data_IF_543875797247
#
_entry.id   IF_543875797247
#
_cell.length_a   1.000
_cell.length_b   1.000
_cell.length_c   1.000
_cell.angle_alpha   90.00
_cell.angle_beta   90.00
_cell.angle_gamma   90.00
#
_symmetry.space_group_name_H-M   'P 1'
#
loop_
_entity.id
_entity.type
_entity.pdbx_description
1 polymer ?
#
# COMPACT_ATOMS: atom_id res chain seq x y z
N UNK A 1 -20.53 53.64 15.12
CA UNK A 1 -20.12 52.55 13.93
C UNK A 1 -18.97 52.11 14.68
N UNK A 2 -18.51 51.05 14.37
CA UNK A 2 -17.46 50.10 14.03
C UNK A 2 -17.68 49.40 15.91
N UNK A 3 -18.17 47.71 15.03
CA UNK A 3 -18.21 46.77 16.00
C UNK A 3 -17.32 45.66 15.02
N UNK A 4 -15.88 45.75 14.76
CA UNK A 4 -15.36 45.28 13.36
C UNK A 4 -13.94 44.84 13.76
N UNK A 5 -13.63 44.51 15.11
CA UNK A 5 -11.96 43.70 15.33
C UNK A 5 -12.04 42.24 16.15
N UNK A 6 -12.57 41.77 16.45
CA UNK A 6 -12.63 40.63 17.06
C UNK A 6 -12.79 39.14 15.74
N UNK A 7 -12.68 39.37 14.51
CA UNK A 7 -13.33 37.90 13.70
C UNK A 7 -11.42 37.65 13.33
N UNK A 8 -11.04 38.62 13.42
CA UNK A 8 -9.47 38.49 13.11
C UNK A 8 -8.61 36.98 13.69
N UNK A 9 -8.63 37.08 15.18
CA UNK A 9 -7.68 36.28 15.58
C UNK A 9 -7.82 34.78 15.78
N UNK A 10 -9.52 34.37 15.41
CA UNK A 10 -10.02 32.51 15.61
C UNK A 10 -10.26 32.19 14.02
N UNK A 11 -10.12 32.97 12.90
CA UNK A 11 -10.26 32.25 11.61
C UNK A 11 -8.75 31.67 11.63
N UNK A 12 -7.47 32.49 11.68
CA UNK A 12 -6.12 31.67 11.93
C UNK A 12 -5.81 30.50 12.47
N UNK A 13 -6.36 30.11 13.43
CA UNK A 13 -6.37 28.97 14.63
C UNK A 13 -7.41 27.91 13.84
N UNK A 14 -8.33 28.29 13.41
CA UNK A 14 -9.29 27.58 13.10
C UNK A 14 -9.26 26.56 11.62
N UNK A 15 -8.05 27.54 10.36
CA UNK A 15 -7.84 27.20 9.59
C UNK A 15 -6.89 26.12 9.80
N UNK A 16 -5.84 26.32 10.15
CA UNK A 16 -4.78 25.72 10.40
C UNK A 16 -4.95 24.40 10.99
N UNK A 17 -5.97 24.31 11.88
CA UNK A 17 -6.41 22.97 12.50
C UNK A 17 -6.95 22.29 11.36
N UNK A 18 -7.96 22.61 10.67
CA UNK A 18 -8.92 22.37 9.41
C UNK A 18 -7.80 21.71 8.59
N UNK A 19 -6.65 22.27 8.14
CA UNK A 19 -5.56 21.67 7.37
C UNK A 19 -4.97 20.62 8.24
N UNK A 20 -4.30 20.57 9.56
CA UNK A 20 -3.89 19.57 10.20
C UNK A 20 -4.90 18.32 9.99
N UNK A 21 -6.04 18.23 10.58
CA UNK A 21 -7.05 16.99 10.11
C UNK A 21 -7.64 16.67 9.10
N UNK A 22 -7.48 17.33 8.11
CA UNK A 22 -7.57 16.88 6.83
C UNK A 22 -6.13 16.16 6.55
N UNK A 23 -5.35 16.65 6.73
CA UNK A 23 -3.71 15.78 6.57
C UNK A 23 -3.94 14.25 7.07
N UNK A 24 -4.28 14.54 8.40
CA UNK A 24 -4.14 13.90 9.36
C UNK A 24 -5.62 12.50 8.24
N UNK A 25 -6.84 12.71 8.18
CA UNK A 25 -7.86 11.86 7.37
C UNK A 25 -6.57 11.01 6.24
N UNK A 26 -6.19 12.00 5.86
CA UNK A 26 -5.77 11.04 4.07
C UNK A 26 -4.39 10.24 4.84
N UNK A 27 -3.83 10.50 5.64
CA UNK A 27 -2.86 9.76 6.69
C UNK A 27 -3.30 8.41 7.02
N UNK A 28 -4.57 8.93 7.65
CA UNK A 28 -5.29 7.64 7.95
C UNK A 28 -6.11 6.68 7.03
N UNK A 29 -6.08 6.94 5.82
CA UNK A 29 -6.66 6.38 5.02
C UNK A 29 -5.69 5.37 3.94
N UNK A 30 -4.84 6.25 3.83
CA UNK A 30 -3.39 6.00 3.04
C UNK A 30 -2.95 4.49 4.47
N UNK A 31 -2.86 4.89 5.60
CA UNK A 31 -2.53 3.86 6.29
C UNK A 31 -2.77 2.61 6.49
N UNK A 32 -4.79 2.98 6.50
CA UNK A 32 -5.49 1.48 6.44
C UNK A 32 -5.84 1.03 4.81
N UNK A 33 -5.69 1.42 3.68
CA UNK A 33 -5.16 1.45 2.62
C UNK A 33 -4.07 0.45 2.51
N UNK A 34 -2.89 0.91 2.91
CA UNK A 34 -1.60 0.24 3.21
C UNK A 34 -1.56 -1.28 3.84
N UNK A 35 -2.24 -1.28 5.05
CA UNK A 35 -2.69 -2.32 5.72
C UNK A 35 -3.50 -3.08 4.87
N UNK A 36 -4.20 -3.04 4.08
CA UNK A 36 -5.10 -3.79 3.41
C UNK A 36 -4.41 -4.42 2.23
N UNK A 37 -3.65 -3.74 1.28
CA UNK A 37 -3.36 -3.60 0.15
C UNK A 37 -2.21 -4.25 0.45
N UNK A 38 -0.68 -4.07 1.80
CA UNK A 38 0.31 -4.68 2.70
C UNK A 38 0.36 -5.91 2.84
N UNK A 39 -1.86 -6.27 3.03
CA UNK A 39 -1.95 -7.90 2.54
C UNK A 39 -1.97 -8.61 1.37
N UNK A 40 -2.52 -7.94 0.83
CA UNK A 40 -2.67 -8.06 -1.14
C UNK A 40 -1.02 -8.09 -1.47
N UNK A 41 -0.55 -7.42 -1.43
CA UNK A 41 1.26 -7.10 -2.04
C UNK A 41 2.09 -8.55 -1.40
N UNK A 42 1.43 -9.60 -0.69
CA UNK A 42 1.69 -11.18 -1.19
C UNK A 42 1.11 -11.59 -1.98
N UNK A 43 0.45 -11.27 -3.01
CA UNK A 43 -0.23 -11.99 -4.47
C UNK A 43 -0.26 -11.46 -5.66
N UNK A 44 0.13 -10.35 -5.93
CA UNK A 44 0.34 -9.62 -6.80
C UNK A 44 1.37 -9.96 -7.24
N UNK A 45 2.30 -10.38 -7.03
CA UNK A 45 3.95 -10.88 -7.30
C UNK A 45 3.96 -12.62 -7.35
N UNK A 46 2.89 -13.38 -7.26
CA UNK A 46 3.10 -14.66 -7.38
C UNK A 46 2.67 -14.89 -8.67
N UNK A 47 3.96 -14.20 -9.70
CA UNK A 47 4.53 -14.99 -10.94
C UNK A 47 4.22 -16.03 -10.78
N UNK A 48 3.82 -17.00 -12.01
CA UNK A 48 4.27 -18.39 -12.11
C UNK A 48 5.16 -19.10 -11.81
N UNK A 49 6.29 -18.62 -11.14
CA UNK A 49 7.74 -18.45 -11.04
C UNK A 49 7.65 -19.04 -9.19
N UNK A 50 6.91 -18.34 -8.34
CA UNK A 50 6.83 -18.21 -6.96
C UNK A 50 5.54 -19.16 -6.67
N UNK A 51 4.42 -19.61 -7.46
CA UNK A 51 3.64 -20.78 -7.45
C UNK A 51 4.52 -21.77 -7.61
N UNK A 52 5.56 -22.17 -8.63
CA UNK A 52 6.54 -22.80 -9.04
C UNK A 52 7.50 -23.60 -7.91
N UNK A 53 7.87 -21.92 -6.89
CA UNK A 53 8.90 -21.98 -6.13
C UNK A 53 8.28 -22.74 -4.70
N UNK A 54 6.76 -22.48 -4.42
CA UNK A 54 5.95 -22.92 -3.87
C UNK A 54 5.23 -24.54 -3.69
N UNK A 55 5.67 -25.14 -4.62
CA UNK A 55 5.65 -26.69 -5.56
C UNK A 55 6.40 -27.33 -4.80
N UNK A 56 7.73 -26.42 -5.39
CA UNK A 56 8.83 -27.23 -5.12
C UNK A 56 9.35 -27.17 -3.92
N UNK A 57 9.29 -26.33 -2.50
CA UNK A 57 8.91 -26.00 -1.38
C UNK A 57 8.71 -27.11 -0.61
N UNK A 58 7.29 -27.63 -1.12
CA UNK A 58 6.58 -28.80 -0.97
C UNK A 58 7.12 -30.07 -0.93
N UNK A 59 8.12 -30.58 -1.93
CA UNK A 59 8.38 -31.68 -2.47
C UNK A 59 7.48 -31.89 -3.41
N UNK A 60 6.83 -31.13 -4.31
CA UNK A 60 5.30 -31.73 -5.11
C UNK A 60 6.62 -32.20 -6.61
N UNK A 61 7.08 -31.39 -6.93
CA UNK A 61 7.87 -31.37 -7.99
C UNK A 61 9.71 -31.25 -7.90
N UNK A 62 10.32 -31.77 -8.66
CA UNK A 62 11.81 -32.13 -9.25
C UNK A 62 12.57 -31.07 -8.94
N UNK A 63 13.67 -30.72 -8.57
CA UNK A 63 14.77 -29.72 -9.08
C UNK A 63 14.47 -29.39 -10.58
N UNK A 64 14.31 -30.06 -11.39
CA UNK A 64 14.99 -30.32 -12.59
C UNK A 64 13.43 -30.03 -13.34
N UNK A 65 12.34 -30.09 -13.28
CA UNK A 65 10.85 -29.34 -13.37
C UNK A 65 10.67 -28.62 -13.14
N UNK A 66 11.22 -27.76 -12.14
CA UNK A 66 11.19 -26.17 -11.58
C UNK A 66 12.11 -25.43 -12.55
N UNK A 67 13.84 -25.56 -12.90
CA UNK A 67 14.65 -24.89 -13.59
C UNK A 67 13.72 -25.14 -15.16
N UNK A 68 13.04 -25.80 -15.40
CA UNK A 68 12.32 -25.87 -17.21
C UNK A 68 11.66 -24.71 -17.07
N UNK A 69 10.46 -24.91 -16.11
CA UNK A 69 9.72 -24.04 -15.99
C UNK A 69 9.95 -22.70 -15.54
N UNK A 70 11.10 -22.33 -14.76
CA UNK A 70 11.89 -21.05 -14.64
C UNK A 70 12.48 -20.40 -15.96
N UNK A 71 12.94 -21.06 -16.47
CA UNK A 71 13.68 -20.50 -18.04
C UNK A 71 12.36 -20.07 -19.18
N UNK A 72 11.31 -20.93 -19.28
CA UNK A 72 10.43 -20.82 -19.96
C UNK A 72 9.76 -19.58 -19.80
N UNK A 73 9.48 -19.11 -18.37
CA UNK A 73 9.06 -18.10 -17.87
C UNK A 73 9.86 -16.73 -17.68
N UNK A 74 11.24 -17.10 -18.01
CA UNK A 74 12.14 -15.84 -17.65
C UNK A 74 12.72 -15.88 -19.17
N UNK A 75 11.82 -16.36 -19.95
CA UNK A 75 13.09 -15.78 -21.62
C UNK A 75 12.08 -15.44 -22.49
N UNK A 76 11.95 -13.88 -22.48
CA UNK A 76 11.68 -12.67 -23.69
C UNK A 76 13.27 -11.58 -23.55
#
# INVERSE_FOLDING_TARGET
MMQWSNYGWGIGFGWLFMIIFLILIILGIVYLVKLIVGREKRTTGETALDILKKRYAKGEISKEEFEEKKKDLTGD
#
